data_IF_364448182160
#
_entry.id   IF_364448182160
#
_cell.length_a   1.000
_cell.length_b   1.000
_cell.length_c   1.000
_cell.angle_alpha   90.00
_cell.angle_beta   90.00
_cell.angle_gamma   90.00
#
_symmetry.space_group_name_H-M   'P 1'
#
loop_
_entity.id
_entity.type
_entity.pdbx_description
1 polymer ?
#
# COMPACT_ATOMS: atom_id res chain seq x y z
N UNK A 1 -5.75 -11.77 -14.36
CA UNK A 1 -6.61 -11.23 -14.61
C UNK A 1 -7.10 -10.56 -13.15
N UNK A 2 -6.90 -9.24 -13.12
CA UNK A 2 -6.93 -8.22 -11.69
C UNK A 2 -8.17 -8.80 -10.60
N UNK A 3 -8.42 -8.87 -9.76
CA UNK A 3 -9.91 -8.73 -9.10
C UNK A 3 -10.35 -7.67 -8.17
N UNK A 4 -11.94 -7.61 -8.61
CA UNK A 4 -11.90 -6.45 -8.38
C UNK A 4 -13.46 -6.99 -7.40
N UNK A 5 -12.78 -5.76 -5.85
CA UNK A 5 -13.41 -6.06 -4.99
C UNK A 5 -14.59 -5.49 -4.64
N UNK A 6 -15.58 -5.30 -4.36
CA UNK A 6 -16.69 -3.98 -3.86
C UNK A 6 -17.26 -4.71 -2.48
N UNK A 7 -16.91 -3.84 -1.26
CA UNK A 7 -16.89 -4.44 0.14
C UNK A 7 -17.73 -3.11 0.72
N UNK A 8 -18.48 -3.00 1.75
CA UNK A 8 -18.94 -1.79 2.58
C UNK A 8 -19.66 -2.54 3.74
N UNK A 9 -19.87 -1.64 4.68
CA UNK A 9 -20.03 -1.63 6.32
C UNK A 9 -19.12 -1.28 7.10
N UNK A 10 -19.08 -1.74 8.11
CA UNK A 10 -18.31 -1.61 9.20
C UNK A 10 -17.11 -2.28 9.30
N UNK A 11 -15.95 -1.88 9.99
CA UNK A 11 -14.51 -2.41 9.87
C UNK A 11 -14.44 -4.01 9.77
N UNK A 12 -15.25 -5.19 10.65
CA UNK A 12 -15.36 -6.28 10.44
C UNK A 12 -15.92 -6.93 9.32
N UNK A 13 -17.56 -6.29 8.72
CA UNK A 13 -17.81 -6.48 7.42
C UNK A 13 -17.09 -6.14 6.09
N UNK A 14 -16.34 -5.20 6.39
CA UNK A 14 -15.43 -4.77 5.28
C UNK A 14 -14.51 -6.09 5.10
N UNK A 15 -14.03 -6.53 6.38
CA UNK A 15 -13.18 -7.96 6.35
C UNK A 15 -13.13 -8.92 6.07
N UNK A 16 -14.92 -9.02 6.39
CA UNK A 16 -15.24 -10.88 5.85
C UNK A 16 -15.87 -10.61 5.14
N UNK A 17 -16.46 -9.49 4.22
CA UNK A 17 -16.47 -9.48 2.48
C UNK A 17 -15.00 -10.24 1.42
N UNK A 18 -14.21 -9.27 2.05
CA UNK A 18 -12.96 -9.12 1.43
C UNK A 18 -12.41 -10.96 1.43
N UNK A 19 -12.66 -11.19 2.78
CA UNK A 19 -12.02 -12.50 3.14
C UNK A 19 -12.99 -13.51 2.86
N UNK A 20 -14.27 -13.96 2.47
CA UNK A 20 -14.88 -14.53 1.71
C UNK A 20 -14.41 -14.84 -0.14
N UNK A 21 -14.39 -13.27 -0.37
CA UNK A 21 -14.34 -13.38 -2.16
C UNK A 21 -12.74 -14.08 -1.93
N UNK A 22 -11.62 -13.84 -1.56
CA UNK A 22 -10.45 -14.32 -1.30
C UNK A 22 -10.07 -15.02 -0.56
N UNK A 23 -10.87 -15.92 -0.25
CA UNK A 23 -10.35 -17.06 1.09
C UNK A 23 -9.17 -18.41 0.15
N UNK A 24 -9.24 -18.23 -1.09
CA UNK A 24 -8.22 -19.39 -1.58
C UNK A 24 -6.77 -18.84 -1.32
N UNK A 25 -6.51 -17.71 -2.18
CA UNK A 25 -5.44 -17.16 -1.98
C UNK A 25 -5.14 -16.78 -0.70
N UNK A 26 -5.89 -16.38 0.17
CA UNK A 26 -5.33 -16.04 1.78
C UNK A 26 -5.47 -17.38 2.43
N UNK A 27 -6.01 -18.37 1.90
CA UNK A 27 -5.38 -19.81 2.73
C UNK A 27 -4.10 -20.12 2.30
N UNK A 28 -3.68 -20.03 1.43
CA UNK A 28 -2.89 -20.38 0.37
C UNK A 28 -1.03 -19.52 0.76
N UNK A 29 -1.50 -17.99 0.90
CA UNK A 29 -0.33 -17.18 1.80
C UNK A 29 0.22 -17.61 3.24
N UNK A 30 -1.47 -18.19 3.77
CA UNK A 30 -1.20 -18.34 5.62
C UNK A 30 -0.45 -19.50 5.39
N UNK A 31 -1.06 -20.75 4.74
CA UNK A 31 -0.32 -21.83 4.57
C UNK A 31 1.49 -22.12 4.08
N UNK A 32 1.68 -21.44 3.32
CA UNK A 32 3.11 -21.07 3.19
C UNK A 32 3.79 -20.11 4.08
N UNK A 33 3.49 -19.34 4.75
CA UNK A 33 3.86 -18.75 5.80
C UNK A 33 4.49 -19.51 6.99
N UNK A 34 3.30 -20.51 7.14
CA UNK A 34 3.23 -21.79 8.27
C UNK A 34 4.03 -22.81 8.11
N UNK A 35 4.69 -22.77 6.42
CA UNK A 35 5.68 -23.54 5.52
C UNK A 35 6.93 -23.65 5.82
N UNK A 36 6.79 -22.42 5.51
CA UNK A 36 8.46 -21.78 5.79
C UNK A 36 8.72 -21.65 7.36
N UNK A 37 8.28 -21.63 8.22
CA UNK A 37 8.68 -21.88 9.63
C UNK A 37 8.60 -23.42 9.89
N UNK A 38 8.83 -23.97 8.90
CA UNK A 38 8.79 -25.67 9.30
C UNK A 38 9.75 -26.22 10.17
N UNK A 39 9.40 -27.23 11.69
CA UNK A 39 9.55 -27.75 12.94
C UNK A 39 9.88 -29.22 11.97
N UNK A 40 11.20 -29.48 11.55
CA UNK A 40 11.31 -31.02 11.63
C UNK A 40 12.20 -31.41 12.97
N UNK A 41 11.93 -30.64 13.64
CA UNK A 41 12.33 -31.12 14.91
C UNK A 41 11.21 -30.32 16.00
N UNK A 42 10.49 -30.74 16.90
CA UNK A 42 10.27 -30.42 18.01
C UNK A 42 11.29 -29.23 18.97
N UNK A 43 11.38 -28.22 18.57
CA UNK A 43 12.74 -27.45 19.05
C UNK A 43 11.36 -26.03 19.34
N UNK A 44 11.57 -26.02 21.14
CA UNK A 44 11.13 -24.91 21.94
C UNK A 44 11.37 -23.39 21.36
N UNK A 45 12.31 -23.60 19.92
CA UNK A 45 12.14 -21.66 19.03
C UNK A 45 11.22 -22.09 18.32
N UNK A 46 10.28 -23.09 17.89
CA UNK A 46 8.93 -22.55 16.93
C UNK A 46 8.21 -21.74 17.91
N UNK A 47 8.10 -21.84 18.87
CA UNK A 47 7.32 -21.19 19.95
C UNK A 47 7.72 -19.21 19.82
N UNK A 48 8.43 -19.18 19.47
CA UNK A 48 9.21 -18.06 19.93
C UNK A 48 9.47 -17.06 19.07
N UNK A 49 9.68 -16.32 17.67
CA UNK A 49 9.58 -15.03 17.35
C UNK A 49 8.13 -14.90 16.40
N UNK A 50 8.47 -15.95 15.27
CA UNK A 50 7.30 -15.52 14.40
C UNK A 50 5.87 -15.18 15.26
N UNK A 51 5.26 -15.89 15.91
CA UNK A 51 4.13 -16.14 17.09
C UNK A 51 4.18 -14.88 18.20
N UNK A 52 5.14 -15.24 18.62
CA UNK A 52 5.34 -13.35 19.86
C UNK A 52 5.26 -12.05 18.55
N UNK A 53 6.23 -12.13 18.05
CA UNK A 53 6.01 -10.84 16.99
C UNK A 53 4.84 -10.48 16.71
N UNK A 54 3.90 -11.47 15.90
CA UNK A 54 2.60 -11.50 15.44
C UNK A 54 1.91 -11.22 16.47
N UNK A 55 2.15 -11.78 17.97
CA UNK A 55 1.14 -11.38 19.04
C UNK A 55 1.52 -9.84 20.05
N UNK A 56 2.94 -9.43 19.74
CA UNK A 56 2.85 -8.55 19.77
C UNK A 56 2.50 -7.04 19.00
N UNK A 57 2.75 -6.77 17.65
CA UNK A 57 2.58 -6.10 16.82
C UNK A 57 0.37 -6.24 17.02
N UNK A 58 -0.05 -7.61 16.89
CA UNK A 58 -1.52 -7.14 17.39
C UNK A 58 -2.12 -6.62 18.11
N UNK A 59 -1.43 -6.60 19.55
CA UNK A 59 -1.64 -5.71 21.03
C UNK A 59 -1.51 -4.42 20.11
N UNK A 60 -0.26 -3.95 19.37
CA UNK A 60 -0.17 -2.23 19.41
C UNK A 60 -1.20 -2.33 18.05
N UNK A 61 -1.70 -3.10 17.18
CA UNK A 61 -2.73 -2.74 16.38
C UNK A 61 -3.86 -2.65 17.19
N UNK A 62 -4.41 -3.51 17.90
CA UNK A 62 -5.85 -3.03 18.69
C UNK A 62 -5.63 -1.96 19.45
N UNK A 63 -4.27 -1.56 20.24
CA UNK A 63 -4.08 -0.16 21.18
C UNK A 63 -4.45 1.15 20.13
N UNK A 64 -3.58 1.20 18.68
CA UNK A 64 -3.88 2.25 18.16
C UNK A 64 -4.41 2.07 16.88
N UNK A 65 -5.32 1.09 15.92
CA UNK A 65 -5.46 0.86 15.39
C UNK A 65 -6.94 -0.11 15.42
N UNK A 66 -7.66 0.29 16.41
CA UNK A 66 -8.70 -0.79 16.27
C UNK A 66 -9.78 -1.32 15.24
N UNK A 67 -10.28 -0.07 14.71
CA UNK A 67 -10.76 -0.17 13.34
C UNK A 67 -10.19 -1.29 12.38
N UNK A 68 -9.11 -1.17 12.24
CA UNK A 68 -7.96 -2.03 11.44
C UNK A 68 -7.91 -3.75 11.98
N UNK A 69 -8.10 -3.10 13.27
CA UNK A 69 -7.79 -4.51 13.88
C UNK A 69 -9.17 -6.07 13.88
N UNK A 70 -10.71 -4.91 13.92
CA UNK A 70 -11.79 -5.67 13.68
C UNK A 70 -12.11 -5.76 12.24
N UNK A 71 -11.24 -5.34 11.26
CA UNK A 71 -11.37 -5.80 10.03
C UNK A 71 -10.38 -6.67 9.59
N UNK A 72 -9.15 -6.84 10.38
CA UNK A 72 -8.37 -8.51 10.21
C UNK A 72 -9.11 -9.23 11.14
N UNK A 73 -10.01 -9.32 11.81
CA UNK A 73 -10.80 -10.31 12.83
C UNK A 73 -12.38 -10.52 11.64
N UNK A 74 -12.42 -9.40 10.98
CA UNK A 74 -13.62 -10.14 10.14
C UNK A 74 -12.74 -11.02 8.58
N UNK A 75 -11.60 -10.24 8.10
CA UNK A 75 -11.01 -11.25 7.24
C UNK A 75 -10.45 -12.60 7.28
N UNK A 76 -9.91 -12.69 8.36
CA UNK A 76 -9.85 -13.82 9.08
C UNK A 76 -11.10 -15.15 9.04
N UNK A 77 -12.20 -14.24 9.50
CA UNK A 77 -13.11 -15.03 9.42
C UNK A 77 -13.98 -15.65 8.59
N UNK A 78 -13.65 -14.56 7.29
CA UNK A 78 -14.48 -14.56 5.71
C UNK A 78 -13.75 -15.72 5.16
N UNK A 79 -12.01 -15.45 5.62
CA UNK A 79 -11.22 -16.50 4.26
C UNK A 79 -11.17 -17.88 5.26
N UNK A 80 -11.67 -18.38 6.65
CA UNK A 80 -11.76 -19.76 7.51
C UNK A 80 -10.28 -19.82 7.94
N UNK A 81 -9.54 -18.73 8.41
CA UNK A 81 -7.93 -18.86 8.37
C UNK A 81 -8.25 -18.05 10.16
N UNK A 82 -6.94 -18.41 11.08
CA UNK A 82 -6.84 -17.71 12.48
C UNK A 82 -7.00 -16.41 11.94
N UNK A 83 -7.16 -15.40 12.98
CA UNK A 83 -6.88 -14.22 13.46
C UNK A 83 -5.14 -13.98 13.48
N UNK A 84 -4.40 -15.18 14.36
CA UNK A 84 -3.27 -15.21 14.46
C UNK A 84 -2.31 -14.94 13.38
N UNK A 85 -3.28 -15.55 12.39
CA UNK A 85 -2.34 -15.88 10.83
C UNK A 85 -2.36 -14.81 10.12
N UNK A 86 -3.46 -13.89 10.26
CA UNK A 86 -3.84 -12.54 9.58
C UNK A 86 -2.23 -12.18 10.59
N UNK A 87 -2.55 -11.43 11.47
CA UNK A 87 -1.47 -10.65 11.93
C UNK A 87 -0.53 -11.23 11.78
N UNK A 88 0.33 -12.05 11.90
CA UNK A 88 1.64 -12.69 11.33
C UNK A 88 1.85 -11.98 9.59
N UNK A 89 0.79 -12.56 9.00
CA UNK A 89 0.92 -11.95 7.68
C UNK A 89 1.45 -10.39 7.84
N UNK A 90 0.21 -9.25 8.43
CA UNK A 90 0.53 -7.98 8.74
C UNK A 90 1.78 -7.79 9.05
N UNK A 91 2.24 -8.46 9.92
CA UNK A 91 3.89 -8.05 10.66
C UNK A 91 4.76 -8.47 9.76
N UNK A 92 4.20 -9.25 8.60
CA UNK A 92 5.60 -9.75 7.71
C UNK A 92 5.15 -8.73 6.35
N UNK A 93 4.15 -7.86 6.29
CA UNK A 93 3.40 -7.26 5.27
C UNK A 93 5.18 -6.31 4.60
N UNK A 94 6.22 -5.86 5.24
CA UNK A 94 6.92 -5.04 5.03
C UNK A 94 7.83 -5.40 4.27
N UNK A 95 8.27 -6.75 4.80
CA UNK A 95 9.10 -7.51 4.12
C UNK A 95 8.43 -8.18 2.86
N UNK A 96 7.61 -8.66 3.09
CA UNK A 96 7.09 -9.81 1.92
C UNK A 96 6.77 -8.77 0.65
N UNK A 97 6.24 -6.96 0.87
CA UNK A 97 6.02 -6.33 -0.61
C UNK A 97 7.34 -5.79 -0.92
N UNK A 98 8.70 -5.82 0.43
CA UNK A 98 9.99 -5.51 -0.42
C UNK A 98 10.50 -6.93 -1.12
N UNK A 99 9.80 -7.98 -0.37
CA UNK A 99 10.97 -8.75 -1.06
C UNK A 99 10.40 -9.11 -2.56
N UNK A 100 8.96 -9.28 -2.52
CA UNK A 100 7.86 -9.43 -4.12
C UNK A 100 8.83 -8.06 -4.98
N UNK A 101 9.20 -7.15 -4.50
CA UNK A 101 9.52 -6.10 -5.11
C UNK A 101 10.85 -6.02 -5.54
N UNK A 102 11.85 -6.52 -4.77
CA UNK A 102 13.35 -7.17 -4.84
C UNK A 102 13.83 -7.92 -5.81
N UNK A 103 12.64 -8.88 -6.27
CA UNK A 103 13.11 -9.92 -7.24
C UNK A 103 13.47 -9.31 -8.39
N UNK A 104 12.79 -8.35 -8.89
CA UNK A 104 12.39 -7.91 -10.18
C UNK A 104 13.12 -6.47 -10.82
N UNK A 105 12.74 -5.63 -9.63
CA UNK A 105 12.64 -4.20 -9.28
C UNK A 105 12.22 -3.54 -8.47
N UNK A 106 12.56 -2.89 -7.70
CA UNK A 106 12.39 -2.38 -6.30
C UNK A 106 10.95 -1.31 -7.21
N UNK A 107 10.17 -1.45 -5.80
CA UNK A 107 9.02 -0.16 -6.29
C UNK A 107 9.16 1.48 -5.90
N UNK A 108 8.31 1.57 -6.64
CA UNK A 108 9.06 3.70 -7.28
C UNK A 108 7.79 4.05 -6.52
N UNK A 109 7.20 5.22 -6.35
CA UNK A 109 6.24 6.02 -6.39
C UNK A 109 6.52 7.46 -6.55
N UNK A 110 6.12 8.21 -7.16
CA UNK A 110 6.13 9.62 -7.31
C UNK A 110 4.96 10.48 -7.42
N UNK A 111 5.06 11.48 -6.55
CA UNK A 111 4.12 12.49 -6.76
C UNK A 111 4.25 13.82 -7.51
N UNK A 112 3.55 14.07 -8.70
CA UNK A 112 3.82 14.94 -9.27
C UNK A 112 2.98 16.03 -9.74
N UNK A 113 3.03 17.78 -10.00
CA UNK A 113 2.07 18.36 -10.94
C UNK A 113 2.08 17.83 -12.56
N UNK A 114 0.89 17.97 -12.86
CA UNK A 114 0.62 17.63 -14.59
C UNK A 114 0.48 18.69 -15.06
N UNK A 115 1.62 19.81 -15.67
CA UNK A 115 1.50 20.45 -16.27
C UNK A 115 0.62 20.82 -17.51
N UNK A 116 0.44 19.30 -18.15
CA UNK A 116 -0.63 19.70 -19.28
C UNK A 116 -2.18 19.86 -19.18
N UNK A 117 -2.43 19.09 -17.44
CA UNK A 117 -3.42 19.27 -17.10
C UNK A 117 -3.95 20.70 -16.41
N UNK A 118 -3.68 21.65 -16.25
CA UNK A 118 -3.65 23.03 -15.27
C UNK A 118 -3.07 22.55 -14.09
N UNK A 119 -2.16 21.60 -14.25
CA UNK A 119 -1.62 22.11 -12.24
C UNK A 119 -2.21 20.96 -11.57
N UNK A 120 -3.03 20.10 -12.50
CA UNK A 120 -3.49 18.86 -11.93
C UNK A 120 -2.60 18.01 -10.94
N UNK A 121 -2.81 17.28 -9.87
CA UNK A 121 -1.45 16.80 -8.89
C UNK A 121 -1.48 15.28 -9.33
N UNK A 122 -1.05 14.27 -8.93
CA UNK A 122 -0.94 12.44 -9.74
C UNK A 122 0.13 12.67 -8.97
N UNK A 123 -0.22 10.81 -8.38
CA UNK A 123 0.19 10.27 -7.19
C UNK A 123 0.10 9.02 -8.41
N UNK A 124 1.58 8.16 -8.66
CA UNK A 124 2.12 7.44 -9.50
C UNK A 124 2.80 6.27 -8.63
N UNK A 125 1.99 5.00 -8.56
CA UNK A 125 2.87 4.26 -8.00
C UNK A 125 3.40 2.75 -9.16
N UNK A 126 4.53 2.52 -8.76
CA UNK A 126 4.94 0.87 -9.48
C UNK A 126 4.68 -0.46 -8.39
N UNK A 127 4.20 -1.09 -9.33
CA UNK A 127 3.67 -2.39 -8.78
C UNK A 127 4.19 -3.79 -9.95
N UNK A 128 5.61 -3.95 -9.03
CA UNK A 128 6.34 -5.14 -9.50
C UNK A 128 5.59 -6.22 -9.84
N UNK A 129 6.21 -7.11 -11.06
CA UNK A 129 5.75 -8.21 -11.27
C UNK A 129 6.71 -9.15 -9.87
N UNK A 130 5.94 -9.67 -8.90
CA UNK A 130 6.13 -10.26 -8.25
C UNK A 130 6.93 -11.74 -8.31
N UNK A 131 8.04 -12.55 -7.47
CA UNK A 131 9.07 -13.38 -8.10
C UNK A 131 8.20 -14.97 -8.38
N UNK A 132 7.12 -15.09 -8.27
CA UNK A 132 5.58 -16.09 -8.80
C UNK A 132 4.58 -15.21 -9.62
N UNK A 133 4.64 -15.79 -10.45
CA UNK A 133 3.50 -15.91 -11.27
C UNK A 133 1.96 -15.71 -10.56
N UNK A 134 1.79 -15.58 -9.17
CA UNK A 134 0.61 -15.63 -8.28
C UNK A 134 0.83 -14.60 -7.58
N UNK A 135 0.99 -13.30 -7.49
CA UNK A 135 1.31 -12.06 -6.95
C UNK A 135 0.09 -11.50 -7.47
N UNK A 136 -1.09 -11.66 -6.89
CA UNK A 136 -2.41 -10.93 -7.33
C UNK A 136 -2.41 -9.41 -6.49
N UNK A 137 -2.56 -8.67 -7.32
CA UNK A 137 -3.10 -7.05 -7.04
C UNK A 137 -4.79 -7.46 -7.08
N UNK A 138 -5.03 -6.73 -6.11
CA UNK A 138 -6.57 -6.78 -6.34
C UNK A 138 -7.00 -5.28 -6.27
N UNK A 139 -7.98 -4.79 -6.88
CA UNK A 139 -8.70 -3.60 -6.60
C UNK A 139 -9.97 -3.62 -5.63
N UNK A 140 -9.86 -2.75 -4.62
CA UNK A 140 -11.08 -3.04 -3.48
C UNK A 140 -12.05 -1.38 -3.53
N UNK A 141 -12.89 -1.70 -3.79
CA UNK A 141 -14.02 -0.24 -3.70
C UNK A 141 -14.28 -0.44 -2.30
N UNK A 142 -14.08 0.78 -1.09
CA UNK A 142 -14.08 0.36 0.01
C UNK A 142 -15.44 1.10 0.27
N UNK A 143 -16.33 0.95 0.84
CA UNK A 143 -17.49 1.82 1.42
C UNK A 143 -18.01 0.97 2.46
N UNK A 144 -17.13 2.04 3.82
CA UNK A 144 -17.36 1.95 5.30
C UNK A 144 -18.27 2.79 5.64
N UNK A 145 -18.90 1.96 7.09
CA UNK A 145 -20.16 2.58 7.40
C UNK A 145 -19.99 3.92 8.33
N UNK A 146 -18.22 4.57 8.87
CA UNK A 146 -17.93 5.51 8.95
C UNK A 146 -16.76 5.97 8.03
N UNK A 147 -16.65 7.09 7.49
CA UNK A 147 -15.43 7.56 7.06
C UNK A 147 -15.52 7.42 5.75
N UNK A 148 -14.46 8.06 4.81
CA UNK A 148 -14.56 8.23 3.56
C UNK A 148 -14.84 6.53 2.30
N UNK A 149 -15.46 6.58 1.32
CA UNK A 149 -15.49 5.68 0.69
C UNK A 149 -14.27 5.66 -0.23
N UNK A 150 -13.14 4.56 -0.59
CA UNK A 150 -12.27 4.55 -1.08
C UNK A 150 -12.22 3.85 -2.53
N UNK A 151 -11.46 3.77 -3.75
CA UNK A 151 -10.56 3.16 -4.40
C UNK A 151 -9.33 2.72 -4.07
N UNK A 152 -8.90 1.38 -3.86
CA UNK A 152 -7.42 0.77 -3.29
C UNK A 152 -7.19 -0.13 -4.19
N UNK A 153 -5.48 -0.34 -4.04
CA UNK A 153 -4.59 -1.29 -4.51
C UNK A 153 -4.12 -1.74 -3.53
N UNK A 154 -4.82 -3.53 -3.24
CA UNK A 154 -4.02 -4.18 -2.35
C UNK A 154 -3.72 -5.45 -2.45
N UNK A 155 -3.01 -6.16 -1.74
CA UNK A 155 -2.82 -7.72 -1.54
C UNK A 155 -4.15 -8.78 -0.85
N UNK A 156 -4.22 -9.72 -1.44
CA UNK A 156 -5.38 -10.49 -1.26
C UNK A 156 -5.92 -10.28 0.40
N UNK A 157 -4.91 -10.35 1.51
CA UNK A 157 -4.64 -10.63 2.82
C UNK A 157 -4.60 -8.98 3.48
N UNK A 158 -4.04 -8.34 2.58
CA UNK A 158 -3.90 -7.02 3.63
C UNK A 158 -5.30 -5.77 3.81
N UNK A 159 -5.61 -5.85 5.00
CA UNK A 159 -6.88 -5.36 6.00
C UNK A 159 -6.16 -3.47 5.21
N UNK A 160 -5.31 -3.06 5.03
CA UNK A 160 -4.62 -1.85 4.72
C UNK A 160 -4.54 -1.77 3.05
N UNK A 161 -3.70 -0.86 2.50
CA UNK A 161 -3.74 -0.59 1.15
C UNK A 161 -2.12 -0.20 0.39
N UNK A 162 -1.69 -0.53 -1.06
CA UNK A 162 -1.15 -0.24 -1.24
C UNK A 162 -0.97 1.50 -1.73
N UNK A 163 -2.27 1.87 -2.37
CA UNK A 163 -2.22 3.16 -2.85
C UNK A 163 -3.68 2.81 -3.25
N UNK A 164 -4.39 4.20 -2.98
CA UNK A 164 -5.79 4.26 -3.26
C UNK A 164 -6.24 5.84 -3.52
N UNK A 165 -7.04 6.13 -3.65
CA UNK A 165 -7.77 7.57 -3.82
C UNK A 165 -9.38 7.51 -2.95
N UNK A 166 -9.60 8.22 -2.28
CA UNK A 166 -11.07 8.18 -1.37
C UNK A 166 -11.75 9.49 -2.05
N UNK A 167 -13.07 9.39 -1.70
CA UNK A 167 -13.89 10.43 -2.73
C UNK A 167 -14.17 11.42 -2.35
N UNK A 168 -13.22 11.96 -0.77
CA UNK A 168 -12.79 13.56 -0.53
C UNK A 168 -11.57 14.23 -1.25
N UNK A 169 -11.24 13.33 -2.01
CA UNK A 169 -9.87 13.93 -3.08
C UNK A 169 -8.56 13.39 -2.71
N UNK A 170 -8.44 12.97 -1.32
CA UNK A 170 -7.07 12.55 -0.80
C UNK A 170 -6.67 11.42 -1.81
N UNK A 171 -5.13 11.32 -1.99
CA UNK A 171 -4.60 10.15 -2.72
C UNK A 171 -3.54 9.74 -1.38
N UNK A 172 -3.31 8.82 -1.32
CA UNK A 172 -1.94 8.07 -0.41
C UNK A 172 -1.70 6.79 -1.14
N UNK A 173 -0.02 6.76 -1.25
CA UNK A 173 0.55 5.18 -1.42
C UNK A 173 1.60 5.64 -1.05
N UNK A 174 2.71 4.15 0.09
CA UNK A 174 3.55 3.58 0.37
C UNK A 174 4.58 2.65 -0.42
N UNK A 175 5.75 3.05 -0.18
CA UNK A 175 6.57 2.07 -0.85
C UNK A 175 7.09 1.81 0.28
N UNK A 176 7.63 0.64 0.09
CA UNK A 176 8.59 -0.14 1.62
C UNK A 176 10.14 0.03 1.00
N UNK A 177 11.44 0.73 1.89
CA UNK A 177 12.52 1.00 1.05
C UNK A 177 13.18 -0.58 1.37
N UNK A 178 13.52 -0.78 0.46
CA UNK A 178 14.26 -2.34 0.08
C UNK A 178 16.03 -2.67 0.68
N UNK A 179 15.95 -3.71 1.28
CA UNK A 179 17.00 -3.75 1.51
C UNK A 179 17.67 -3.64 3.02
N UNK A 180 16.77 -3.29 3.84
CA UNK A 180 16.08 -2.90 5.39
C UNK A 180 15.99 -3.94 6.55
N UNK A 181 17.27 -4.09 7.60
CA UNK A 181 16.76 -5.28 8.30
C UNK A 181 15.41 -5.27 8.74
N UNK A 182 14.75 -6.41 8.72
CA UNK A 182 13.35 -6.21 9.87
C UNK A 182 13.88 -6.13 11.25
N UNK A 183 13.06 -5.51 12.19
CA UNK A 183 13.19 -5.52 13.31
C UNK A 183 12.72 -6.41 14.48
N UNK A 184 13.10 -6.63 15.54
CA UNK A 184 12.23 -7.48 16.38
C UNK A 184 11.19 -6.82 17.08
N UNK A 185 11.09 -5.08 16.82
CA UNK A 185 10.79 -4.52 17.56
C UNK A 185 8.42 -4.98 16.97
N UNK A 186 8.15 -4.71 18.00
CA UNK A 186 6.62 -5.19 17.64
C UNK A 186 5.92 -3.76 17.27
N UNK A 187 5.96 -2.85 16.97
CA UNK A 187 5.47 -1.52 16.56
C UNK A 187 4.43 -2.06 14.91
N UNK A 188 3.31 -0.95 14.84
CA UNK A 188 2.60 -1.46 13.80
C UNK A 188 3.43 -0.99 12.60
N UNK A 189 3.34 -1.62 11.14
CA UNK A 189 3.96 -1.11 10.61
C UNK A 189 3.22 0.31 9.81
N UNK A 190 3.87 0.95 9.06
CA UNK A 190 3.84 2.18 8.23
C UNK A 190 2.41 2.04 7.60
N UNK A 191 2.66 0.57 6.59
CA UNK A 191 1.55 0.28 5.94
C UNK A 191 0.22 0.44 6.02
N UNK A 192 0.12 0.70 7.50
CA UNK A 192 -1.63 0.61 8.19
C UNK A 192 -1.92 2.13 7.65
N UNK A 193 -1.14 3.01 7.56
CA UNK A 193 -1.19 4.26 7.67
C UNK A 193 -2.07 4.63 6.08
N UNK A 194 -1.90 4.30 5.06
CA UNK A 194 -2.39 4.32 4.03
C UNK A 194 -4.14 3.80 4.23
N UNK A 195 -4.60 3.11 4.78
CA UNK A 195 -5.84 2.75 5.36
C UNK A 195 -6.52 3.97 6.28
N UNK A 196 -5.83 4.15 7.01
CA UNK A 196 -5.99 5.15 7.62
C UNK A 196 -6.38 6.62 6.99
N UNK A 197 -5.60 7.51 6.40
CA UNK A 197 -5.60 8.46 5.56
C UNK A 197 -6.69 8.07 4.58
N UNK A 198 -7.09 7.18 4.02
CA UNK A 198 -7.78 7.43 2.77
C UNK A 198 -9.10 7.19 3.25
N UNK A 199 -9.30 6.64 4.79
CA UNK A 199 -10.57 6.49 5.39
C UNK A 199 -10.97 7.70 6.11
N UNK A 200 -10.28 8.49 6.75
CA UNK A 200 -10.41 9.58 7.97
C UNK A 200 -9.96 10.84 7.39
N UNK A 201 -9.45 11.38 6.30
CA UNK A 201 -8.87 12.40 6.06
C UNK A 201 -9.61 13.04 4.22
N UNK A 202 -9.58 14.42 4.27
CA UNK A 202 -9.77 14.87 2.84
C UNK A 202 -8.96 15.52 2.52
N UNK A 203 -7.28 16.17 3.30
CA UNK A 203 -6.23 16.64 3.28
C UNK A 203 -5.73 16.51 3.64
N UNK A 204 -4.35 16.91 2.63
CA UNK A 204 -2.89 16.63 2.86
C UNK A 204 -2.62 16.98 4.30
N UNK A 205 -2.51 18.12 4.89
CA UNK A 205 -2.34 18.60 6.36
C UNK A 205 -2.42 17.82 7.71
N UNK A 206 -4.04 17.44 7.14
CA UNK A 206 -4.70 16.45 8.73
C UNK A 206 -4.29 15.13 8.40
N UNK A 207 -4.05 14.35 7.36
CA UNK A 207 -3.10 12.85 6.70
C UNK A 207 -2.23 13.10 7.34
N UNK A 208 -0.84 13.98 7.30
CA UNK A 208 0.19 14.10 7.63
C UNK A 208 0.29 14.25 9.17
N UNK A 209 -0.55 15.04 9.61
CA UNK A 209 -0.20 15.28 11.16
C UNK A 209 -0.67 14.20 11.86
N UNK A 210 -1.56 12.95 10.80
CA UNK A 210 -2.53 11.89 11.96
C UNK A 210 -1.03 10.67 11.37
N UNK A 211 -0.12 10.69 10.33
CA UNK A 211 0.94 10.05 9.90
C UNK A 211 2.24 10.37 11.03
N UNK A 212 2.17 11.65 11.27
CA UNK A 212 3.49 12.12 11.82
C UNK A 212 3.41 11.57 13.22
N UNK A 213 1.94 11.83 13.90
CA UNK A 213 1.60 11.34 15.19
C UNK A 213 1.55 9.58 15.99
N UNK A 214 1.09 9.04 14.92
CA UNK A 214 0.60 7.31 15.00
C UNK A 214 1.94 6.42 15.53
N UNK A 215 2.17 5.78 16.52
CA UNK A 215 3.24 4.97 16.57
C UNK A 215 3.12 3.72 15.20
N UNK A 216 4.22 4.18 14.52
CA UNK A 216 4.98 3.11 13.59
C UNK A 216 5.70 2.63 13.32
N UNK A 217 6.45 2.03 12.96
CA UNK A 217 7.91 1.96 13.12
C UNK A 217 7.85 0.45 11.38
N UNK A 218 9.03 0.51 11.03
CA UNK A 218 9.68 0.46 9.46
C UNK A 218 10.14 1.45 8.84
N UNK A 219 10.48 0.66 7.57
CA UNK A 219 11.56 1.74 6.59
C UNK A 219 10.04 1.96 5.17
N UNK A 220 10.03 3.01 5.11
CA UNK A 220 9.10 3.06 4.19
C UNK A 220 8.90 5.08 3.61
N UNK A 221 8.49 5.18 3.03
CA UNK A 221 7.95 6.01 2.42
C UNK A 221 6.40 6.40 2.12
N UNK A 222 5.71 7.23 2.96
CA UNK A 222 4.48 7.52 2.44
C UNK A 222 4.39 8.71 1.53
N UNK A 223 3.51 8.49 0.39
CA UNK A 223 2.91 9.61 -0.10
C UNK A 223 1.75 10.38 -0.01
N UNK A 224 1.34 11.39 0.44
CA UNK A 224 0.21 11.94 0.03
C UNK A 224 0.02 13.20 -0.90
N UNK A 225 -1.14 12.93 -1.56
CA UNK A 225 -1.97 14.48 -2.26
C UNK A 225 -2.71 14.61 -2.14
N UNK A 226 -3.61 16.01 -2.38
CA UNK A 226 -4.94 16.25 -2.30
C UNK A 226 -5.78 16.91 -3.25
N UNK A 227 -6.85 16.87 -3.61
CA UNK A 227 -7.21 17.66 -4.78
C UNK A 227 -7.28 19.21 -4.85
N UNK A 228 -6.86 20.01 -3.94
CA UNK A 228 -6.41 21.27 -3.78
C UNK A 228 -5.05 21.55 -4.15
N UNK A 229 -4.20 20.51 -4.45
CA UNK A 229 -2.62 20.40 -5.31
C UNK A 229 -1.63 20.61 -3.85
N UNK A 230 -2.13 20.23 -2.87
CA UNK A 230 -0.99 20.06 -1.34
C UNK A 230 -0.64 18.19 -1.95
N UNK A 231 0.64 18.35 -1.62
CA UNK A 231 1.64 17.03 -1.24
C UNK A 231 2.86 16.97 -0.18
N UNK A 232 2.57 15.80 0.43
CA UNK A 232 3.84 15.69 0.95
C UNK A 232 4.70 14.35 0.87
N UNK A 233 5.58 13.93 1.42
CA UNK A 233 6.31 12.92 1.51
C UNK A 233 6.56 12.56 3.22
N UNK A 234 6.33 11.42 3.70
CA UNK A 234 6.70 11.39 5.37
C UNK A 234 7.34 9.92 5.21
N UNK A 235 8.86 10.11 5.46
CA UNK A 235 10.11 8.83 5.18
C UNK A 235 10.12 8.70 6.74
N UNK A 236 9.69 7.33 6.67
CA UNK A 236 9.88 6.27 8.10
C UNK A 236 11.28 5.59 7.99
N UNK A 237 12.11 5.81 9.37
CA UNK A 237 13.28 5.50 9.27
C UNK A 237 12.98 4.71 10.26
N UNK A 238 12.78 3.37 11.09
CA UNK A 238 12.52 2.65 12.39
C UNK A 238 11.74 3.80 12.78
N UNK A 239 11.28 4.28 14.25
CA UNK A 239 10.89 4.75 14.53
C UNK A 239 11.02 6.50 14.30
N UNK A 240 12.22 7.19 13.45
CA UNK A 240 12.23 8.55 12.94
C UNK A 240 10.60 8.34 12.12
N UNK A 241 10.74 9.91 11.56
CA UNK A 241 9.64 10.03 10.73
C UNK A 241 10.50 11.59 10.53
N UNK A 242 10.84 11.85 9.12
CA UNK A 242 11.00 12.71 8.50
C UNK A 242 10.09 13.19 7.47
N UNK A 243 9.24 14.59 7.52
CA UNK A 243 8.58 14.93 5.89
C UNK A 243 9.06 16.10 5.15
N UNK A 244 8.73 15.83 4.15
CA UNK A 244 9.15 16.80 3.43
C UNK A 244 7.93 17.48 2.52
N UNK A 245 7.82 18.54 2.31
CA UNK A 245 6.58 18.65 1.61
C UNK A 245 7.26 19.63 0.09
N UNK A 246 7.05 19.22 -1.00
CA UNK A 246 7.91 19.69 -2.25
C UNK A 246 6.66 20.46 -2.48
N UNK A 247 6.94 21.76 -3.16
CA UNK A 247 5.61 22.81 -3.97
C UNK A 247 5.94 22.88 -5.37
N UNK A 248 6.90 22.42 -5.61
CA UNK A 248 7.47 22.86 -7.54
C UNK A 248 7.87 21.74 -7.97
N UNK A 249 8.30 20.76 -7.10
CA UNK A 249 9.59 19.66 -7.71
C UNK A 249 8.42 18.18 -7.99
N UNK A 250 8.91 17.21 -8.56
CA UNK A 250 8.81 15.95 -8.53
C UNK A 250 8.97 15.30 -7.28
N UNK A 251 7.88 14.74 -6.70
CA UNK A 251 8.62 13.70 -5.37
C UNK A 251 8.69 12.28 -5.21
N UNK A 252 9.43 11.79 -5.08
CA UNK A 252 10.22 10.38 -5.16
C UNK A 252 10.29 9.83 -4.06
N UNK A 253 9.91 8.34 -3.92
CA UNK A 253 9.52 7.67 -3.21
C UNK A 253 10.34 6.19 -3.44
N UNK A 254 11.37 5.41 -2.48
CA UNK A 254 11.91 3.69 -2.91
C UNK A 254 13.03 4.56 -3.73
N UNK A 255 13.31 3.24 -4.90
CA UNK A 255 14.87 3.15 -4.82
C UNK A 255 14.67 3.43 -6.56
N UNK A 256 15.60 4.92 -6.48
CA UNK A 256 15.69 5.44 -7.51
C UNK A 256 16.23 4.61 -8.98
N UNK A 257 15.47 4.45 -10.34
CA UNK A 257 15.46 3.79 -11.07
C UNK A 257 16.19 5.32 -11.99
N UNK A 258 17.17 4.63 -12.95
CA UNK A 258 18.10 5.30 -13.91
C UNK A 258 17.06 6.22 -14.86
N UNK A 259 15.70 5.74 -14.82
CA UNK A 259 14.94 6.38 -15.62
C UNK A 259 14.05 7.68 -14.81
N UNK A 260 14.32 7.66 -13.89
CA UNK A 260 13.56 8.91 -13.29
C UNK A 260 14.20 9.88 -13.62
N UNK A 261 15.36 10.49 -13.98
CA UNK A 261 15.64 11.85 -14.71
C UNK A 261 14.57 12.20 -15.83
N UNK A 262 14.30 10.59 -16.92
CA UNK A 262 13.74 11.37 -17.90
C UNK A 262 12.26 11.56 -17.44
N UNK A 263 11.43 11.10 -16.69
CA UNK A 263 10.32 11.05 -16.20
C UNK A 263 10.09 12.69 -15.54
N UNK A 264 11.42 13.18 -14.76
CA UNK A 264 11.14 14.19 -13.77
C UNK A 264 11.24 15.13 -15.07
N UNK A 265 12.04 14.99 -15.73
CA UNK A 265 12.28 16.26 -17.24
C UNK A 265 10.98 16.61 -17.82
N UNK A 266 10.69 15.26 -18.10
CA UNK A 266 9.28 15.02 -19.25
C UNK A 266 7.77 15.59 -18.24
N UNK A 267 7.88 15.80 -16.94
CA UNK A 267 6.98 16.55 -16.21
C UNK A 267 7.19 17.44 -16.23
N UNK A 268 8.14 17.90 -15.89
CA UNK A 268 8.66 19.48 -15.79
C UNK A 268 8.54 20.29 -17.03
N UNK A 269 8.85 19.56 -18.30
CA UNK A 269 8.34 20.38 -20.05
C UNK A 269 7.07 20.30 -19.55
N UNK A 270 6.33 19.85 -19.22
CA UNK A 270 4.82 20.06 -20.15
C UNK A 270 4.48 19.50 -21.36
N UNK A 271 5.82 18.82 -22.19
CA UNK A 271 5.42 18.56 -23.40
C UNK A 271 4.87 17.24 -23.32
N UNK A 272 5.44 16.38 -23.12
CA UNK A 272 4.94 14.97 -23.20
C UNK A 272 3.29 14.70 -22.21
N UNK A 273 2.36 13.84 -22.83
CA UNK A 273 1.40 13.16 -22.10
C UNK A 273 1.72 12.43 -21.47
N UNK A 274 1.39 12.60 -19.76
CA UNK A 274 2.10 11.77 -18.25
C UNK A 274 1.69 10.31 -18.75
N UNK A 275 0.69 10.06 -19.22
CA UNK A 275 0.22 8.65 -19.17
C UNK A 275 1.37 7.83 -20.44
N UNK A 276 1.31 8.26 -21.07
CA UNK A 276 2.50 7.84 -22.43
C UNK A 276 4.03 7.71 -22.06
N UNK A 277 4.23 8.87 -21.15
CA UNK A 277 5.43 8.69 -20.71
C UNK A 277 5.65 7.90 -19.52
N UNK A 278 4.94 7.54 -18.60
CA UNK A 278 4.74 6.43 -17.75
C UNK A 278 4.33 5.08 -18.44
N UNK A 279 3.85 4.90 -19.52
CA UNK A 279 3.99 3.54 -20.57
C UNK A 279 5.18 3.17 -20.58
N UNK A 280 5.92 4.48 -21.28
CA UNK A 280 7.12 4.13 -21.30
C UNK A 280 8.13 3.80 -20.87
N UNK A 281 8.40 4.97 -19.97
CA UNK A 281 9.75 4.74 -18.46
C UNK A 281 9.30 3.05 -17.85
N UNK A 282 8.12 2.85 -17.37
CA UNK A 282 7.47 1.79 -17.18
C UNK A 282 7.97 0.35 -17.69
N UNK A 283 7.81 0.49 -19.07
CA UNK A 283 7.84 -0.57 -19.94
C UNK A 283 8.88 -0.90 -20.08
N UNK A 284 10.03 0.81 -20.29
CA UNK A 284 11.17 -0.34 -20.51
C UNK A 284 12.16 -0.36 -18.92
N UNK A 285 11.70 -0.29 -18.20
CA UNK A 285 11.91 -0.65 -16.60
C UNK A 285 11.57 -1.89 -16.80
N UNK A 286 10.76 -2.77 -16.99
CA UNK A 286 9.98 -3.78 -17.04
C UNK A 286 9.34 -4.37 -15.60
N UNK A 287 8.71 -3.17 -15.49
CA UNK A 287 7.36 -2.93 -14.45
C UNK A 287 6.15 -3.46 -14.88
N UNK A 288 5.63 -4.35 -14.27
CA UNK A 288 4.78 -5.65 -14.66
C UNK A 288 3.47 -4.43 -14.53
N UNK A 289 3.15 -3.91 -13.81
CA UNK A 289 1.87 -2.63 -13.96
C UNK A 289 2.39 -1.25 -12.71
N UNK A 290 1.57 -0.48 -13.01
CA UNK A 290 1.52 0.75 -12.64
C UNK A 290 0.16 1.20 -12.34
N UNK A 291 -0.18 2.17 -11.28
CA UNK A 291 -1.26 2.98 -10.86
C UNK A 291 -1.05 4.54 -10.74
N UNK A 292 -1.78 4.79 -11.40
CA UNK A 292 -2.18 6.61 -11.44
C UNK A 292 -3.31 6.72 -10.72
N UNK A 293 -2.61 7.67 -9.56
CA UNK A 293 -3.88 8.15 -8.76
C UNK A 293 -4.13 9.54 -8.90
N UNK A 294 -5.44 9.89 -9.60
CA UNK A 294 -6.13 11.34 -9.55
C UNK A 294 -6.84 11.90 -8.38
N UNK A 295 -6.30 12.57 -7.18
CA UNK A 295 -7.00 12.73 -6.35
C UNK A 295 -8.46 14.26 -6.91
N UNK A 296 -7.82 15.10 -8.02
CA UNK A 296 -8.73 16.10 -8.58
C UNK A 296 -9.73 15.59 -8.89
N UNK A 297 -9.51 14.27 -9.97
CA UNK A 297 -10.46 12.93 -10.61
C UNK A 297 -11.48 12.18 -9.55
N UNK A 298 -10.50 12.27 -8.51
CA UNK A 298 -11.31 11.04 -7.64
C UNK A 298 -11.07 9.74 -8.43
N UNK A 299 -10.11 9.61 -9.04
CA UNK A 299 -10.06 8.00 -9.54
C UNK A 299 -8.86 7.40 -9.57
N UNK A 300 -8.47 6.08 -10.26
CA UNK A 300 -7.17 5.42 -10.12
C UNK A 300 -7.60 4.58 -11.17
N UNK A 301 -6.31 4.74 -11.97
CA UNK A 301 -6.17 4.11 -13.15
C UNK A 301 -4.67 3.60 -12.88
N UNK A 302 -5.04 1.90 -13.44
CA UNK A 302 -4.19 1.05 -13.19
C UNK A 302 -3.76 0.24 -14.62
N UNK A 303 -2.52 0.38 -15.46
CA UNK A 303 -2.18 0.08 -16.43
C UNK A 303 -0.82 -1.20 -16.13
N UNK A 304 -0.40 -1.82 -17.48
CA UNK A 304 0.47 -3.12 -17.28
C UNK A 304 0.40 -3.35 -18.78
N UNK A 305 1.28 -4.19 -19.13
CA UNK A 305 1.34 -5.06 -20.27
C UNK A 305 -0.34 -5.89 -21.56
N UNK A 306 -0.99 -6.16 -20.40
CA UNK A 306 -2.54 -6.61 -20.69
C UNK A 306 -3.53 -5.84 -19.75
N UNK A 307 -3.40 -5.05 -19.49
CA UNK A 307 -3.91 -4.73 -18.31
C UNK A 307 -3.92 -3.12 -18.42
N UNK A 308 -5.27 -2.44 -18.91
CA UNK A 308 -5.78 -0.96 -18.74
C UNK A 308 -7.13 -1.14 -17.67
N UNK A 309 -7.44 -0.19 -17.23
CA UNK A 309 -8.76 0.19 -16.48
C UNK A 309 -8.34 1.19 -15.72
N UNK A 310 -9.80 2.36 -16.27
CA UNK A 310 -10.11 3.47 -14.56
C UNK A 310 -11.07 2.91 -14.30
N UNK A 311 -11.15 3.55 -12.55
CA UNK A 311 -12.60 3.68 -11.74
C UNK A 311 -12.61 4.96 -11.27
N UNK A 312 -13.61 5.45 -11.38
CA UNK A 312 -14.02 6.85 -10.54
C UNK A 312 -15.08 6.78 -9.53
N UNK A 313 -14.88 7.43 -8.41
CA UNK A 313 -15.49 7.37 -7.31
C UNK A 313 -16.91 8.25 -7.49
#
# INVERSE_FOLDING_TARGET
MWTILDVAGHPRDLGEAQGRLLAGPIQQQTSELDGSRRPWLPSLRGLTSGSRRGGGVGREVIRHYTHLAERMDGLARGAGVSVDSILALHAEDEAFVAKSEACVQPATALSAVDLNQQGVVRLVRSLPEGPTAETHFCVRKSRPAVGFDSVEIVLPWMCTSLAGVNEAGLAACIVPSSGKPLSDQVDPSPLLLVQECLQRFESVETAQDWAMSRPAWGWATLLLADASGDRVQVEYEGSQRLDERALDEPVWAGDRLEEQSVLGDCLLSGEANLTQTLDQVFGEAKVGHWVLLSPGDRALECRGKDLHFKIEM
#
